data_IF_033683386755
#
_entry.id   IF_033683386755
#
_cell.length_a   1.000
_cell.length_b   1.000
_cell.length_c   1.000
_cell.angle_alpha   90.00
_cell.angle_beta   90.00
_cell.angle_gamma   90.00
#
_symmetry.space_group_name_H-M   'P 1'
#
loop_
_entity.id
_entity.type
_entity.pdbx_description
1 polymer ?
#
# COMPACT_ATOMS: atom_id res chain seq x y z
N UNK A 1 -0.90 -27.77 -64.43
CA UNK A 1 -1.51 -27.17 -65.77
C UNK A 1 -2.60 -25.88 -65.26
N UNK A 2 -2.87 -25.36 -64.96
CA UNK A 2 -2.94 -23.66 -65.22
C UNK A 2 -4.67 -23.27 -64.93
N UNK A 3 -5.26 -22.60 -63.76
CA UNK A 3 -5.42 -20.90 -63.83
C UNK A 3 -6.33 -20.84 -64.58
N UNK A 4 -7.52 -19.47 -64.08
CA UNK A 4 -7.62 -17.87 -63.93
C UNK A 4 -9.11 -18.25 -63.22
N UNK A 5 -8.86 -17.58 -61.87
CA UNK A 5 -8.67 -16.12 -61.76
C UNK A 5 -9.80 -14.89 -62.70
N UNK A 6 -11.09 -14.64 -61.72
CA UNK A 6 -11.34 -13.22 -61.89
C UNK A 6 -11.83 -12.78 -60.32
N UNK A 7 -10.99 -11.42 -60.15
CA UNK A 7 -11.13 -11.22 -59.03
C UNK A 7 -12.13 -9.83 -59.43
N UNK A 8 -12.59 -8.92 -58.21
CA UNK A 8 -12.31 -8.03 -57.61
C UNK A 8 -12.39 -7.46 -56.61
N UNK A 9 -11.51 -6.50 -55.95
CA UNK A 9 -11.36 -5.58 -54.57
C UNK A 9 -12.42 -4.60 -54.56
N UNK A 10 -12.71 -4.81 -53.58
CA UNK A 10 -13.50 -3.44 -52.66
C UNK A 10 -12.96 -3.24 -51.67
N UNK A 11 -12.00 -2.70 -51.07
CA UNK A 11 -11.47 -2.07 -49.85
C UNK A 11 -12.56 -1.09 -49.15
N UNK A 12 -12.87 -1.25 -48.25
CA UNK A 12 -13.77 -0.61 -46.86
C UNK A 12 -12.78 -0.83 -45.69
N UNK A 13 -11.70 0.54 -45.61
CA UNK A 13 -11.15 1.04 -44.24
C UNK A 13 -12.74 1.48 -43.26
N UNK A 14 -13.25 0.59 -42.31
CA UNK A 14 -13.84 0.72 -41.28
C UNK A 14 -12.57 0.79 -39.85
N UNK A 15 -12.45 1.55 -39.47
CA UNK A 15 -11.61 1.69 -38.14
C UNK A 15 -11.82 0.40 -37.14
N UNK A 16 -10.52 -0.05 -36.95
CA UNK A 16 -10.44 -0.98 -35.59
C UNK A 16 -11.05 -0.22 -34.34
N UNK A 17 -12.40 -0.53 -34.13
CA UNK A 17 -12.59 -0.19 -32.62
C UNK A 17 -11.91 -0.23 -31.60
N UNK A 18 -10.63 0.39 -31.04
CA UNK A 18 -10.08 0.09 -29.96
C UNK A 18 -11.05 -0.22 -29.06
N UNK A 19 -10.86 -1.46 -28.73
CA UNK A 19 -11.47 -2.09 -27.02
C UNK A 19 -11.35 -0.67 -25.95
N UNK A 20 -12.67 0.24 -25.93
CA UNK A 20 -13.24 0.90 -25.17
C UNK A 20 -12.38 0.90 -23.75
N UNK A 21 -11.13 1.19 -23.19
CA UNK A 21 -10.77 1.44 -21.87
C UNK A 21 -11.99 1.39 -21.22
N UNK A 22 -11.92 0.64 -20.03
CA UNK A 22 -12.99 0.46 -19.27
C UNK A 22 -12.54 1.91 -18.68
N UNK A 23 -13.66 2.76 -17.74
CA UNK A 23 -13.18 3.75 -17.15
C UNK A 23 -11.84 2.76 -15.84
N UNK A 24 -11.15 3.05 -15.52
CA UNK A 24 -10.25 2.72 -14.01
C UNK A 24 -11.77 2.58 -12.98
N UNK A 25 -11.95 1.83 -12.49
CA UNK A 25 -12.35 2.07 -11.33
C UNK A 25 -12.48 2.60 -10.51
N UNK A 26 -13.20 3.95 -9.75
CA UNK A 26 -13.35 4.36 -8.87
C UNK A 26 -13.01 3.88 -7.96
N UNK A 27 -12.10 4.49 -6.72
CA UNK A 27 -10.98 3.90 -5.95
C UNK A 27 -12.06 2.93 -4.52
N UNK A 28 -12.39 1.97 -4.24
CA UNK A 28 -13.53 1.56 -3.32
C UNK A 28 -13.18 2.70 -2.36
N UNK A 29 -13.97 3.12 -1.71
CA UNK A 29 -14.48 4.26 -0.84
C UNK A 29 -14.06 3.14 0.67
N UNK A 30 -13.38 3.91 1.61
CA UNK A 30 -12.76 3.31 2.85
C UNK A 30 -13.61 2.90 3.61
N UNK A 31 -14.14 1.49 4.28
CA UNK A 31 -14.75 1.36 5.01
C UNK A 31 -15.04 1.92 6.39
N UNK A 32 -15.90 1.88 6.65
CA UNK A 32 -15.98 2.76 7.90
C UNK A 32 -16.47 2.12 9.11
N UNK A 33 -15.76 1.27 9.55
CA UNK A 33 -16.40 0.45 10.47
C UNK A 33 -16.57 0.84 12.09
N UNK A 34 -17.42 0.14 12.80
CA UNK A 34 -17.53 0.75 13.92
C UNK A 34 -16.28 0.06 14.95
N UNK A 35 -15.75 0.91 16.07
CA UNK A 35 -15.16 0.35 16.50
C UNK A 35 -14.89 0.46 18.22
N UNK A 36 -14.15 -0.33 19.49
CA UNK A 36 -13.97 -0.30 20.15
C UNK A 36 -12.32 0.00 20.71
N UNK A 37 -12.28 0.89 21.34
CA UNK A 37 -10.51 1.31 21.59
C UNK A 37 -10.90 1.89 23.35
N UNK A 38 -9.78 1.34 24.04
CA UNK A 38 -9.14 1.89 25.30
C UNK A 38 -7.78 2.02 25.33
N UNK A 39 -7.48 2.78 24.66
CA UNK A 39 -5.75 3.48 24.86
C UNK A 39 -5.12 4.58 25.93
N UNK A 40 -4.44 4.11 26.98
CA UNK A 40 -3.54 4.76 27.45
C UNK A 40 -2.15 4.97 26.79
N UNK A 41 -1.06 6.06 26.41
CA UNK A 41 -0.44 6.87 25.91
C UNK A 41 0.29 5.93 25.14
N UNK A 42 -0.58 4.99 23.96
CA UNK A 42 -0.79 4.34 23.06
C UNK A 42 0.56 5.28 22.22
N UNK A 43 1.87 4.33 21.48
CA UNK A 43 2.26 5.29 20.19
C UNK A 43 1.91 5.13 18.70
N UNK A 44 1.44 6.59 18.68
CA UNK A 44 0.89 7.07 17.49
C UNK A 44 0.89 6.43 16.23
N UNK A 45 2.38 5.56 15.71
CA UNK A 45 2.52 4.75 14.70
C UNK A 45 1.92 3.67 14.54
N UNK A 46 1.40 3.10 16.22
CA UNK A 46 0.72 1.91 16.38
C UNK A 46 -0.79 1.95 16.18
N UNK A 47 -1.23 3.35 16.44
CA UNK A 47 -2.53 3.39 16.46
C UNK A 47 -2.53 3.88 14.54
N UNK A 48 -1.80 4.30 14.07
CA UNK A 48 -1.62 4.34 12.54
C UNK A 48 -2.56 3.20 12.25
N UNK A 49 -1.11 2.29 12.15
CA UNK A 49 -1.14 1.02 11.72
C UNK A 49 -2.12 0.31 11.76
N UNK A 50 -3.36 0.64 13.37
CA UNK A 50 -4.36 0.13 13.49
C UNK A 50 -5.60 0.35 12.71
N UNK A 51 -5.47 2.07 13.03
CA UNK A 51 -6.62 2.17 11.61
C UNK A 51 -6.48 1.97 10.28
N UNK A 52 -5.34 1.81 9.80
CA UNK A 52 -5.05 1.75 8.13
C UNK A 52 -5.57 0.11 8.10
N UNK A 53 -5.42 -0.68 8.84
CA UNK A 53 -6.36 -2.06 8.86
C UNK A 53 -7.46 -1.74 9.15
N UNK A 54 -8.05 -1.61 9.92
CA UNK A 54 -9.33 -1.31 10.34
C UNK A 54 -10.08 -0.64 8.98
N UNK A 55 -9.72 0.26 8.68
CA UNK A 55 -10.62 0.77 7.44
C UNK A 55 -10.08 0.73 5.70
N UNK A 56 -9.47 -0.66 5.87
CA UNK A 56 -8.59 -0.92 5.31
C UNK A 56 -7.99 0.22 4.15
N UNK A 57 -7.11 0.63 4.23
CA UNK A 57 -6.79 1.88 3.51
C UNK A 57 -5.14 2.36 4.14
N UNK A 58 -4.39 1.94 3.00
CA UNK A 58 -2.78 2.28 3.34
C UNK A 58 -2.75 4.20 4.27
N UNK A 59 -2.13 4.05 5.46
CA UNK A 59 -1.93 5.46 5.93
C UNK A 59 0.05 5.64 5.83
N UNK A 60 0.20 6.45 5.81
CA UNK A 60 1.46 7.20 5.82
C UNK A 60 1.31 7.85 6.85
N UNK A 61 2.75 8.58 7.69
CA UNK A 61 3.04 9.44 8.72
C UNK A 61 3.98 10.09 8.77
N UNK A 62 4.21 11.49 8.87
CA UNK A 62 5.61 12.13 9.02
C UNK A 62 5.44 12.87 9.92
N UNK A 63 4.77 12.36 11.10
CA UNK A 63 4.80 12.58 12.90
C UNK A 63 5.52 12.19 13.33
N UNK A 64 6.36 12.96 14.57
CA UNK A 64 6.83 12.42 15.24
C UNK A 64 6.62 11.63 16.06
N UNK A 65 7.17 10.26 16.86
CA UNK A 65 6.83 9.82 17.34
C UNK A 65 6.11 10.51 18.71
N UNK A 66 4.82 10.31 18.81
CA UNK A 66 3.98 10.63 19.96
C UNK A 66 3.07 9.75 20.69
N UNK A 67 2.79 10.03 21.93
CA UNK A 67 1.82 9.06 22.68
C UNK A 67 0.72 9.82 22.88
N UNK A 68 -0.74 9.31 22.43
CA UNK A 68 -2.08 9.35 22.54
C UNK A 68 -2.48 8.81 23.34
N UNK A 69 -4.03 9.50 24.11
CA UNK A 69 -4.99 8.68 24.93
C UNK A 69 -6.35 8.74 23.49
N UNK A 70 -6.61 7.14 23.81
CA UNK A 70 -7.59 7.18 22.65
C UNK A 70 -9.00 6.21 23.76
N UNK A 71 -10.29 6.95 23.96
CA UNK A 71 -11.32 6.29 23.92
C UNK A 71 -12.05 6.33 23.16
N UNK A 72 -12.98 5.00 22.60
CA UNK A 72 -13.93 5.03 21.80
C UNK A 72 -14.60 3.47 21.88
N UNK A 73 -15.92 3.83 21.88
CA UNK A 73 -17.20 3.02 22.19
C UNK A 73 -18.23 3.06 21.00
N UNK A 74 -18.27 1.92 20.25
CA UNK A 74 -19.02 1.55 18.98
C UNK A 74 -19.20 3.20 18.68
N UNK A 75 -18.34 4.18 17.91
CA UNK A 75 -17.92 4.93 17.33
C UNK A 75 -17.35 4.69 15.93
N UNK A 76 -17.32 5.35 14.60
CA UNK A 76 -16.71 4.91 13.17
C UNK A 76 -15.17 5.49 13.33
N UNK A 77 -14.68 4.72 12.73
CA UNK A 77 -12.95 4.34 12.96
C UNK A 77 -12.65 5.90 12.15
N UNK A 78 -13.11 6.03 11.26
CA UNK A 78 -12.81 7.80 10.69
C UNK A 78 -12.87 8.58 11.75
N UNK A 79 -13.80 8.90 12.68
CA UNK A 79 -14.44 9.75 13.34
C UNK A 79 -13.59 9.86 14.85
N UNK A 80 -12.86 8.65 14.70
CA UNK A 80 -12.11 7.99 15.99
C UNK A 80 -10.77 8.42 15.44
N UNK A 81 -10.26 8.21 14.15
CA UNK A 81 -9.09 8.56 13.43
C UNK A 81 -8.66 10.50 13.76
N UNK A 82 -9.68 10.96 13.09
CA UNK A 82 -9.76 12.51 13.22
C UNK A 82 -9.73 12.87 14.77
N UNK A 83 -9.90 12.42 15.20
CA UNK A 83 -9.95 12.54 17.43
C UNK A 83 -8.60 12.63 17.13
N UNK A 84 -8.31 11.50 16.84
CA UNK A 84 -6.76 11.17 17.20
C UNK A 84 -5.61 12.28 16.66
N UNK A 85 -5.77 12.49 15.47
CA UNK A 85 -5.43 13.80 14.34
C UNK A 85 -5.08 14.57 15.12
N UNK A 86 -6.45 15.02 15.67
CA UNK A 86 -6.87 16.35 16.53
C UNK A 86 -5.74 16.18 17.18
N UNK A 87 -6.18 15.46 18.58
CA UNK A 87 -5.12 15.72 19.94
C UNK A 87 -3.71 15.29 19.52
N UNK A 88 -3.05 14.89 18.19
CA UNK A 88 -1.95 14.64 18.04
C UNK A 88 -1.24 15.71 16.93
N UNK A 89 -1.83 17.10 16.92
CA UNK A 89 -1.57 18.15 16.11
C UNK A 89 -1.70 17.57 14.62
N UNK A 90 -2.64 16.97 14.19
CA UNK A 90 -2.22 16.59 12.80
C UNK A 90 -3.35 16.50 11.88
N UNK A 91 -3.32 16.22 10.71
CA UNK A 91 -4.39 16.55 9.10
C UNK A 91 -3.99 14.95 8.29
N UNK A 92 -5.05 14.40 8.22
CA UNK A 92 -5.09 13.80 6.92
C UNK A 92 -5.31 14.04 5.37
N UNK A 93 -4.44 13.71 4.29
CA UNK A 93 -4.73 14.21 2.93
C UNK A 93 -4.84 12.73 2.41
N UNK A 94 -5.85 12.96 1.42
CA UNK A 94 -6.13 11.91 0.41
C UNK A 94 -4.85 11.87 -0.57
N UNK A 95 -4.48 10.30 -0.26
CA UNK A 95 -3.18 10.54 -1.63
C UNK A 95 -3.49 9.27 -2.53
N UNK A 96 -2.59 8.95 -3.48
CA UNK A 96 -2.26 7.73 -3.94
C UNK A 96 -1.70 7.02 -3.21
N UNK A 97 -1.99 5.87 -3.10
CA UNK A 97 -0.96 4.70 -2.21
C UNK A 97 -1.15 3.52 -2.84
N UNK A 98 -0.17 2.34 -2.38
CA UNK A 98 0.00 0.84 -2.75
C UNK A 98 -0.69 0.03 -1.70
N UNK A 99 -1.26 -0.86 -2.33
CA UNK A 99 -1.60 -1.97 -1.83
C UNK A 99 -0.74 -3.31 -2.43
N UNK A 100 -0.70 -4.28 -1.20
CA UNK A 100 0.41 -5.08 -2.00
C UNK A 100 -0.97 -6.36 -1.97
N UNK A 101 -1.27 -7.37 -2.76
CA UNK A 101 -1.96 -8.41 -3.10
C UNK A 101 -1.18 -9.48 -3.73
N UNK A 102 -2.15 -10.61 -3.66
CA UNK A 102 -1.58 -11.62 -4.05
C UNK A 102 -1.19 -11.86 -5.16
N UNK A 103 -2.04 -11.65 -6.28
CA UNK A 103 -1.90 -11.39 -7.48
C UNK A 103 -2.02 -10.64 -8.21
N UNK A 104 -1.41 -9.20 -8.14
CA UNK A 104 -1.43 -7.91 -8.49
C UNK A 104 -0.35 -7.65 -9.61
N UNK A 105 -0.68 -6.36 -10.19
CA UNK A 105 0.89 -5.63 -10.99
C UNK A 105 1.93 -6.00 -10.53
N UNK A 106 3.22 -6.01 -11.22
CA UNK A 106 4.67 -6.51 -10.95
C UNK A 106 5.65 -5.84 -11.67
N UNK A 107 4.86 -4.56 -11.88
CA UNK A 107 5.70 -3.25 -12.66
C UNK A 107 6.33 -2.64 -12.07
N UNK A 108 6.38 -2.66 -10.30
CA UNK A 108 6.74 -1.75 -9.49
C UNK A 108 7.93 -0.78 -9.75
N UNK A 109 8.93 -1.51 -10.72
CA UNK A 109 10.06 -0.61 -11.38
C UNK A 109 9.27 0.90 -11.76
N UNK A 110 8.03 1.24 -12.38
CA UNK A 110 7.38 2.41 -12.93
C UNK A 110 7.40 3.36 -12.58
N UNK A 111 7.35 3.06 -11.01
CA UNK A 111 6.95 4.07 -9.54
C UNK A 111 8.22 4.76 -9.31
N UNK A 112 8.99 4.45 -9.67
CA UNK A 112 10.69 4.94 -9.81
C UNK A 112 11.08 5.58 -8.28
N UNK A 113 11.07 6.41 -7.45
CA UNK A 113 11.57 6.52 -6.43
C UNK A 113 13.14 6.69 -6.18
N UNK A 114 13.81 7.01 -4.94
CA UNK A 114 15.02 7.62 -4.16
C UNK A 114 15.67 6.36 -4.59
N UNK A 115 17.13 6.59 -5.38
CA UNK A 115 17.94 5.13 -5.53
C UNK A 115 18.13 4.80 -3.75
N UNK A 116 18.38 3.38 -3.52
CA UNK A 116 19.06 3.09 -2.33
C UNK A 116 19.41 1.87 -2.40
N UNK A 117 20.60 1.33 -1.18
CA UNK A 117 21.36 0.45 -1.58
C UNK A 117 21.12 -0.68 -0.62
N UNK A 118 20.89 -1.69 -0.79
CA UNK A 118 20.50 -2.76 0.49
C UNK A 118 21.16 -4.12 0.26
N UNK A 119 21.72 -4.34 1.40
CA UNK A 119 21.96 -5.44 1.51
C UNK A 119 21.56 -6.14 2.37
N UNK A 120 20.50 -7.42 2.43
CA UNK A 120 19.48 -7.86 3.22
C UNK A 120 19.78 -9.63 2.98
N UNK A 121 19.74 -10.52 4.26
CA UNK A 121 19.19 -11.57 3.87
C UNK A 121 18.27 -11.94 4.83
N UNK A 122 17.52 -12.66 4.17
CA UNK A 122 15.88 -12.99 5.49
C UNK A 122 15.10 -12.01 5.97
N UNK A 123 14.81 -10.72 4.72
CA UNK A 123 14.67 -9.49 5.92
C UNK A 123 12.88 -10.11 5.46
N UNK A 124 11.93 -9.57 6.54
CA UNK A 124 10.68 -9.79 6.60
C UNK A 124 10.24 -8.60 5.13
N UNK A 125 9.27 -8.99 5.05
CA UNK A 125 8.08 -8.18 3.84
C UNK A 125 8.16 -6.75 4.17
N UNK A 126 7.48 -6.75 5.07
CA UNK A 126 6.86 -5.98 5.88
C UNK A 126 8.09 -4.78 6.59
N UNK A 127 9.12 -5.57 6.57
CA UNK A 127 10.30 -4.47 7.14
C UNK A 127 11.57 -3.76 5.94
N UNK A 128 10.94 -4.65 4.57
CA UNK A 128 11.15 -4.24 3.66
C UNK A 128 10.41 -3.11 2.90
N UNK A 129 9.41 -3.16 3.28
CA UNK A 129 8.08 -2.19 2.76
C UNK A 129 8.46 -0.55 3.94
N UNK A 130 8.47 -1.02 5.31
CA UNK A 130 9.20 0.59 6.45
C UNK A 130 10.39 1.00 5.45
N UNK A 131 11.09 0.19 4.99
CA UNK A 131 12.06 0.88 4.26
C UNK A 131 12.36 1.81 2.67
N UNK A 132 11.46 0.92 2.00
CA UNK A 132 11.07 1.26 0.47
C UNK A 132 9.99 2.53 0.75
N UNK A 133 9.06 2.88 1.40
CA UNK A 133 7.90 3.67 1.35
C UNK A 133 8.50 5.21 1.48
N UNK A 134 9.61 5.20 2.57
CA UNK A 134 9.87 6.61 2.58
C UNK A 134 11.05 6.95 1.33
N UNK A 135 11.41 6.08 0.29
CA UNK A 135 11.98 6.19 -0.55
C UNK A 135 11.16 5.90 -2.06
N UNK A 136 9.77 5.66 -2.07
CA UNK A 136 8.79 6.11 -2.88
C UNK A 136 8.21 7.45 -2.20
N UNK A 137 8.13 7.81 -1.50
CA UNK A 137 7.05 8.88 -0.73
C UNK A 137 5.76 8.62 -1.46
N UNK A 138 5.81 6.94 -1.25
CA UNK A 138 3.94 6.78 -1.67
C UNK A 138 3.65 5.70 -0.28
N UNK A 139 2.92 5.70 0.30
CA UNK A 139 2.14 5.30 1.54
C UNK A 139 1.89 3.81 0.91
N UNK A 140 2.54 2.62 1.57
CA UNK A 140 2.51 1.14 1.40
C UNK A 140 1.79 0.54 2.36
N UNK A 141 0.45 -0.71 1.99
CA UNK A 141 -0.22 -1.26 2.64
C UNK A 141 1.06 -2.62 3.40
N UNK A 142 0.94 -2.79 4.65
CA UNK A 142 1.38 -3.79 5.15
C UNK A 142 0.28 -5.08 4.93
N UNK A 143 1.54 -6.38 4.61
CA UNK A 143 1.01 -7.69 4.05
C UNK A 143 0.47 -8.40 5.49
N UNK A 144 -0.42 -8.94 5.34
CA UNK A 144 -0.61 -9.43 6.73
C UNK A 144 -1.09 -8.80 7.75
N UNK A 145 -1.74 -9.09 9.02
CA UNK A 145 -1.64 -8.33 10.30
C UNK A 145 0.15 -8.08 10.84
N UNK A 146 0.27 -6.92 11.14
CA UNK A 146 0.89 -6.85 11.94
C UNK A 146 0.13 -6.50 13.21
N UNK A 147 0.96 -6.88 14.17
CA UNK A 147 0.90 -6.79 15.41
C UNK A 147 2.55 -6.41 16.10
N UNK A 148 3.05 -5.59 15.60
CA UNK A 148 3.79 -5.00 17.15
C UNK A 148 2.23 -4.94 18.24
N UNK A 149 2.57 -5.80 18.95
CA UNK A 149 1.53 -6.49 20.24
C UNK A 149 1.74 -4.71 20.97
N UNK A 150 1.18 -4.24 20.98
CA UNK A 150 0.05 -2.97 21.64
C UNK A 150 -0.03 -3.98 23.00
N UNK A 151 1.09 -4.30 24.33
CA UNK A 151 1.38 -5.37 24.49
C UNK A 151 0.09 -6.10 25.72
N UNK A 152 -0.52 -7.05 25.08
CA UNK A 152 -1.79 -7.79 25.56
C UNK A 152 -1.08 -8.79 25.55
N UNK A 153 -0.23 -9.72 26.11
CA UNK A 153 0.13 -10.89 26.44
C UNK A 153 1.67 -11.21 25.97
N UNK A 154 2.25 -10.37 25.18
CA UNK A 154 3.88 -10.78 24.85
C UNK A 154 4.06 -12.02 23.65
N UNK A 155 2.55 -12.12 22.92
CA UNK A 155 2.97 -13.03 21.96
C UNK A 155 3.85 -12.31 20.35
N UNK A 156 5.11 -12.32 20.47
CA UNK A 156 5.58 -11.81 18.94
C UNK A 156 4.74 -12.59 17.73
N UNK A 157 4.21 -11.78 16.53
CA UNK A 157 3.99 -11.99 15.02
C UNK A 157 4.54 -12.48 13.86
N UNK A 158 4.83 -13.44 13.43
CA UNK A 158 5.31 -13.20 12.15
C UNK A 158 4.82 -12.80 10.96
N UNK A 159 5.82 -12.29 10.51
CA UNK A 159 5.38 -11.88 9.05
C UNK A 159 4.90 -12.93 8.15
N UNK A 160 3.63 -13.33 7.59
CA UNK A 160 3.31 -14.19 6.96
C UNK A 160 3.67 -14.52 5.49
N UNK A 161 4.84 -13.33 5.34
CA UNK A 161 5.54 -13.35 4.00
C UNK A 161 6.48 -14.32 3.82
N UNK A 162 6.91 -14.94 2.98
CA UNK A 162 8.30 -15.41 2.54
C UNK A 162 9.71 -14.08 3.02
N UNK A 163 10.58 -14.55 3.58
CA UNK A 163 11.37 -13.33 4.06
C UNK A 163 12.27 -13.19 2.70
N UNK A 164 12.56 -11.86 2.39
CA UNK A 164 13.08 -11.16 1.09
C UNK A 164 14.34 -11.89 1.31
N UNK A 165 15.66 -11.62 0.51
CA UNK A 165 17.19 -11.69 0.41
C UNK A 165 17.05 -10.71 -1.29
N UNK A 166 18.03 -9.83 -0.85
CA UNK A 166 18.44 -8.46 -1.78
C UNK A 166 19.83 -7.76 -1.65
N UNK A 167 20.73 -8.00 -2.43
CA UNK A 167 21.77 -7.84 -2.58
C UNK A 167 21.78 -6.18 -4.07
N UNK A 168 21.62 -4.84 -3.44
CA UNK A 168 21.06 -4.11 -4.13
C UNK A 168 22.13 -3.00 -3.81
N UNK A 169 22.80 -2.34 -5.26
CA UNK A 169 23.60 -1.06 -5.13
C UNK A 169 23.04 0.12 -6.22
N UNK A 170 22.62 1.05 -5.12
CA UNK A 170 22.28 2.37 -6.04
C UNK A 170 21.20 2.09 -6.94
N UNK A 171 19.62 1.31 -6.25
CA UNK A 171 18.89 1.33 -7.27
C UNK A 171 17.47 1.90 -6.80
N UNK A 172 16.65 2.42 -8.25
CA UNK A 172 15.86 3.18 -7.69
C UNK A 172 14.73 2.41 -6.49
N UNK A 173 13.64 2.92 -5.57
CA UNK A 173 13.34 2.16 -4.56
C UNK A 173 12.04 1.83 -5.20
N UNK A 174 11.27 1.96 -6.11
CA UNK A 174 10.45 1.09 -6.86
C UNK A 174 10.99 0.06 -7.51
N UNK A 175 12.28 -0.31 -8.24
CA UNK A 175 12.75 -1.60 -8.53
C UNK A 175 13.10 -2.47 -7.70
N UNK A 176 13.42 -1.82 -6.02
CA UNK A 176 13.89 -2.44 -5.28
C UNK A 176 12.30 -3.54 -4.44
N UNK A 177 11.42 -2.44 -4.90
CA UNK A 177 10.16 -3.43 -4.57
C UNK A 177 9.41 -4.42 -5.52
N UNK A 178 9.43 -3.74 -6.72
CA UNK A 178 9.55 -4.90 -7.55
C UNK A 178 10.54 -6.38 -7.16
N UNK A 179 11.36 -6.44 -6.87
CA UNK A 179 12.49 -7.53 -6.46
C UNK A 179 11.76 -8.17 -5.30
N UNK A 180 11.73 -7.43 -4.40
CA UNK A 180 10.87 -8.25 -3.55
C UNK A 180 9.11 -8.77 -3.38
N UNK A 181 8.53 -8.21 -4.41
CA UNK A 181 7.17 -8.92 -5.01
C UNK A 181 7.22 -10.17 -5.67
N UNK A 182 8.56 -10.16 -6.90
CA UNK A 182 9.06 -11.09 -7.30
C UNK A 182 9.15 -11.85 -6.45
N UNK A 183 10.18 -12.23 -5.55
CA UNK A 183 10.92 -12.93 -4.77
C UNK A 183 9.51 -13.71 -3.87
N UNK A 184 8.30 -12.90 -3.33
CA UNK A 184 7.70 -13.30 -2.25
C UNK A 184 6.54 -14.14 -3.02
N UNK A 185 5.89 -13.58 -4.80
CA UNK A 185 4.90 -13.99 -5.30
C UNK A 185 3.80 -13.34 -5.43
N UNK A 186 4.16 -11.86 -4.69
CA UNK A 186 2.94 -10.91 -4.48
C UNK A 186 2.84 -9.81 -5.32
N UNK A 187 1.88 -9.37 -5.52
CA UNK A 187 1.49 -7.97 -6.48
C UNK A 187 1.47 -6.60 -5.88
N UNK A 188 1.07 -5.83 -6.85
CA UNK A 188 0.73 -4.57 -6.05
C UNK A 188 -0.85 -4.17 -6.95
N UNK A 189 -1.37 -3.20 -6.40
CA UNK A 189 -2.53 -2.40 -6.78
C UNK A 189 -2.27 -1.05 -6.71
N UNK A 190 -2.62 -0.33 -7.47
CA UNK A 190 -3.07 1.06 -6.99
C UNK A 190 -3.75 1.63 -6.18
N UNK A 191 -4.22 2.21 -4.91
CA UNK A 191 -5.33 2.33 -4.26
C UNK A 191 -4.96 3.92 -4.12
N UNK A 192 -6.40 4.33 -3.31
CA UNK A 192 -6.40 5.64 -2.24
C UNK A 192 -6.21 5.37 -0.69
N UNK A 193 -4.88 6.00 -0.42
CA UNK A 193 -4.58 6.21 0.84
C UNK A 193 -4.33 7.45 1.72
N UNK A 194 -4.11 7.41 3.21
CA UNK A 194 -3.92 8.67 3.77
C UNK A 194 -2.49 8.96 4.14
N UNK A 195 -1.93 10.38 3.74
CA UNK A 195 -0.67 10.91 4.26
C UNK A 195 -1.67 11.67 5.71
N UNK A 196 -0.36 11.56 6.61
CA UNK A 196 -1.03 12.58 8.02
C UNK A 196 0.18 13.53 8.25
N UNK A 197 0.24 14.57 7.97
CA UNK A 197 1.04 15.94 8.40
C UNK A 197 1.05 16.25 9.74
N UNK A 198 2.15 17.00 10.18
CA UNK A 198 1.32 18.05 11.47
C UNK A 198 1.25 19.19 10.76
N UNK A 199 -0.20 20.02 11.39
CA UNK A 199 -0.84 21.06 11.24
C UNK A 199 0.33 22.57 11.57
#
# INVERSE_FOLDING_TARGET
MDFSFTGRFLSQHGPIGTPASAPASAPASPTNPTIDLDFQQAPFDDLMQFFAHQIDTPIGSTIEPTKVDVRATREPALDVLDRVLAEAHATRTEVEAIRIVDHGANDAASLGGDAMSLNVRALPLNRLLDLVEPKLAIPIARVGQPFRVITVSGQVIEDQAAPVTLELTDVPAGLVLQRALEQTGYGYELTTGFVITPN
#
